data_IF_927661196386
#
_entry.id   IF_927661196386
#
_cell.length_a   1.000
_cell.length_b   1.000
_cell.length_c   1.000
_cell.angle_alpha   90.00
_cell.angle_beta   90.00
_cell.angle_gamma   90.00
#
_symmetry.space_group_name_H-M   'P 1'
#
loop_
_entity.id
_entity.type
_entity.pdbx_description
1 polymer ?
#
# COMPACT_ATOMS: atom_id res chain seq x y z
N UNK A 1 -28.49 -3.84 8.11
CA UNK A 1 -28.04 -2.76 7.38
C UNK A 1 -26.25 -2.77 7.73
N UNK A 2 -25.18 -2.73 6.79
CA UNK A 2 -24.15 -2.96 7.00
C UNK A 2 -23.82 -1.44 7.48
N UNK A 3 -22.92 -1.62 8.16
CA UNK A 3 -21.79 -0.42 9.02
C UNK A 3 -21.79 0.74 7.79
N UNK A 4 -21.98 1.64 7.50
CA UNK A 4 -20.90 2.98 6.95
C UNK A 4 -19.38 2.15 6.90
N UNK A 5 -19.10 2.51 5.69
CA UNK A 5 -17.62 2.42 5.39
C UNK A 5 -16.82 3.93 6.44
N UNK A 6 -16.17 2.84 7.30
CA UNK A 6 -15.52 3.93 8.43
C UNK A 6 -14.73 5.30 7.55
N UNK A 7 -14.29 4.95 6.07
CA UNK A 7 -13.28 6.08 5.33
C UNK A 7 -14.02 6.36 4.26
N UNK A 8 -14.99 6.49 3.99
CA UNK A 8 -16.23 6.89 3.03
C UNK A 8 -15.94 8.78 2.48
N UNK A 9 -15.73 9.00 3.46
CA UNK A 9 -15.15 10.70 3.90
C UNK A 9 -14.32 10.97 3.72
N UNK A 10 -12.98 10.20 3.77
CA UNK A 10 -11.53 10.24 3.33
C UNK A 10 -11.32 9.86 2.19
N UNK A 11 -11.79 8.69 1.23
CA UNK A 11 -11.23 7.92 0.55
C UNK A 11 -12.11 8.50 -1.24
N UNK A 12 -13.55 8.22 -0.74
CA UNK A 12 -14.82 8.37 -1.97
C UNK A 12 -14.40 9.53 -2.65
N UNK A 13 -14.22 10.78 -2.03
CA UNK A 13 -13.93 12.09 -2.70
C UNK A 13 -13.07 12.03 -4.18
N UNK A 14 -11.80 11.26 -3.81
CA UNK A 14 -10.94 10.86 -5.15
C UNK A 14 -11.36 9.49 -5.61
N UNK A 15 -12.36 8.48 -5.53
CA UNK A 15 -12.69 7.56 -6.71
C UNK A 15 -12.56 7.85 -8.07
N UNK A 16 -13.46 9.13 -8.42
CA UNK A 16 -13.56 9.05 -9.77
C UNK A 16 -12.71 9.47 -10.69
N UNK A 17 -10.75 8.56 -10.04
CA UNK A 17 -10.58 8.90 -11.22
C UNK A 17 -9.71 7.32 -11.23
N UNK A 18 -10.49 6.34 -10.35
CA UNK A 18 -10.03 4.89 -10.91
C UNK A 18 -8.77 4.73 -10.89
N UNK A 19 -8.31 3.31 -11.93
CA UNK A 19 -7.27 3.20 -12.24
C UNK A 19 -6.21 4.24 -13.08
N UNK A 20 -5.37 4.79 -12.35
CA UNK A 20 -4.48 5.50 -13.31
C UNK A 20 -3.02 5.84 -12.95
N UNK A 21 -2.16 4.43 -14.07
CA UNK A 21 -0.91 4.31 -13.55
C UNK A 21 0.02 5.31 -13.93
N UNK A 22 1.29 5.29 -12.63
CA UNK A 22 2.46 6.52 -12.79
C UNK A 22 2.77 6.61 -11.59
N UNK A 23 4.40 7.01 -11.95
CA UNK A 23 4.46 7.24 -10.22
C UNK A 23 5.33 8.46 -9.61
N UNK A 24 5.00 9.76 -10.48
CA UNK A 24 5.28 11.25 -10.38
C UNK A 24 4.31 11.29 -9.35
N UNK A 25 2.96 11.02 -9.34
CA UNK A 25 1.96 11.41 -8.32
C UNK A 25 2.19 11.49 -6.69
N UNK A 26 2.23 10.15 -6.86
CA UNK A 26 2.94 10.07 -5.62
C UNK A 26 4.13 10.05 -5.02
N UNK A 27 5.27 9.84 -5.46
CA UNK A 27 6.52 10.15 -5.49
C UNK A 27 6.36 11.52 -4.82
N UNK A 28 6.09 12.72 -5.88
CA UNK A 28 5.82 13.86 -5.13
C UNK A 28 4.93 14.67 -3.72
N UNK A 29 4.06 13.33 -3.72
CA UNK A 29 3.55 13.09 -2.26
C UNK A 29 4.49 13.00 -1.08
N UNK A 30 5.13 11.94 -1.52
CA UNK A 30 5.93 10.92 -0.30
C UNK A 30 6.78 12.03 -0.02
N UNK A 31 7.47 13.01 -1.08
CA UNK A 31 8.40 13.91 -1.18
C UNK A 31 8.44 15.00 0.09
N UNK A 32 6.97 15.50 0.41
CA UNK A 32 6.01 16.49 0.90
C UNK A 32 5.92 16.00 2.16
N UNK A 33 5.37 14.41 2.31
CA UNK A 33 5.58 13.92 3.54
C UNK A 33 6.78 13.73 4.52
N UNK A 34 8.43 13.92 3.97
CA UNK A 34 9.33 13.78 4.36
C UNK A 34 9.52 12.52 4.17
N UNK A 35 9.47 11.66 3.09
CA UNK A 35 10.05 10.52 2.30
C UNK A 35 9.32 9.28 3.28
N UNK A 36 8.72 9.09 4.27
CA UNK A 36 8.29 7.24 5.44
C UNK A 36 8.77 6.46 4.12
N UNK A 37 8.75 6.53 3.00
CA UNK A 37 9.24 4.94 2.70
C UNK A 37 10.43 5.09 2.64
N UNK A 38 11.48 5.65 2.74
CA UNK A 38 13.32 5.42 2.77
C UNK A 38 13.26 5.01 3.95
N UNK A 39 12.25 4.71 5.15
CA UNK A 39 12.59 4.71 6.79
C UNK A 39 12.81 3.21 6.91
N UNK A 40 12.02 2.32 5.76
CA UNK A 40 12.37 0.86 6.37
C UNK A 40 13.22 0.17 4.51
N UNK A 41 13.43 -0.80 4.79
CA UNK A 41 13.79 -1.73 3.60
C UNK A 41 12.07 -2.77 2.67
N UNK A 42 12.14 -2.88 1.59
CA UNK A 42 11.31 -3.91 1.15
C UNK A 42 11.11 -4.90 0.39
N UNK A 43 10.78 -5.73 0.39
CA UNK A 43 10.05 -7.22 -0.47
C UNK A 43 9.16 -6.52 -1.62
N UNK A 44 8.89 -6.35 -2.50
CA UNK A 44 7.83 -6.03 -3.54
C UNK A 44 7.28 -7.64 -3.96
N UNK A 45 6.37 -8.37 -4.43
CA UNK A 45 5.44 -9.30 -4.72
C UNK A 45 4.32 -8.81 -5.67
N UNK A 46 4.94 -9.25 -6.85
CA UNK A 46 4.09 -8.96 -8.11
C UNK A 46 3.79 -10.23 -8.84
N UNK A 47 3.53 -10.10 -9.78
CA UNK A 47 2.68 -11.43 -10.16
C UNK A 47 0.75 -10.77 -10.59
N UNK A 48 0.01 -12.06 -11.83
CA UNK A 48 -1.26 -12.33 -11.77
C UNK A 48 -1.89 -12.97 -10.61
N UNK A 49 -1.82 -14.34 -10.30
CA UNK A 49 -2.28 -14.68 -9.26
C UNK A 49 -1.37 -15.49 -7.92
N UNK A 50 -1.71 -15.68 -6.70
CA UNK A 50 -1.06 -15.94 -5.80
C UNK A 50 0.50 -14.92 -4.58
N UNK A 51 -0.11 -13.79 -5.34
CA UNK A 51 0.93 -12.38 -4.55
C UNK A 51 0.13 -12.27 -2.89
N UNK A 52 -0.91 -11.62 -2.65
CA UNK A 52 -1.10 -11.84 -1.45
C UNK A 52 -1.23 -13.62 -0.36
N UNK A 53 -1.14 -14.26 -1.01
CA UNK A 53 -0.64 -15.98 -0.31
C UNK A 53 0.84 -15.91 -0.36
N UNK A 54 1.37 -15.46 -1.48
CA UNK A 54 3.25 -15.08 -0.77
C UNK A 54 3.52 -14.38 -0.47
N UNK A 55 2.70 -12.82 -0.28
CA UNK A 55 2.70 -11.79 0.54
C UNK A 55 2.81 -11.65 2.09
N UNK A 56 1.66 -12.41 2.53
CA UNK A 56 1.48 -13.45 3.89
C UNK A 56 2.59 -14.25 4.29
N UNK A 57 2.70 -15.21 3.68
CA UNK A 57 3.70 -16.07 4.04
C UNK A 57 5.05 -15.47 4.30
N UNK A 58 5.46 -14.59 3.10
CA UNK A 58 7.03 -14.03 3.90
C UNK A 58 6.68 -13.39 4.75
N UNK A 59 5.59 -12.20 5.32
CA UNK A 59 5.38 -11.49 6.18
C UNK A 59 5.66 -12.27 7.69
N UNK A 60 4.91 -13.41 7.59
CA UNK A 60 5.27 -14.19 8.94
C UNK A 60 6.31 -15.28 8.87
N UNK A 61 6.85 -15.45 7.65
CA UNK A 61 8.68 -15.67 8.26
C UNK A 61 9.20 -14.20 8.78
N UNK A 62 9.13 -13.70 8.35
CA UNK A 62 9.72 -12.18 9.02
C UNK A 62 9.85 -12.40 10.42
N UNK A 63 8.41 -12.13 10.64
CA UNK A 63 7.32 -11.65 12.38
C UNK A 63 8.37 -12.93 12.86
N UNK A 64 8.00 -13.98 12.49
CA UNK A 64 9.13 -15.54 12.96
C UNK A 64 10.42 -15.09 13.25
N UNK A 65 11.04 -14.86 12.72
CA UNK A 65 12.73 -14.39 12.54
C UNK A 65 12.68 -13.38 13.42
N UNK A 66 12.15 -12.67 14.21
CA UNK A 66 12.29 -11.69 14.85
C UNK A 66 11.99 -9.78 14.17
N UNK A 67 12.49 -10.03 13.19
CA UNK A 67 11.77 -9.19 12.24
C UNK A 67 11.01 -8.18 12.35
N UNK A 68 10.73 -6.67 12.73
CA UNK A 68 9.32 -5.67 12.35
C UNK A 68 9.21 -5.64 11.58
N UNK A 69 8.01 -6.39 10.86
CA UNK A 69 7.81 -6.52 9.98
C UNK A 69 6.37 -6.21 9.03
N UNK A 70 5.81 -5.12 8.28
CA UNK A 70 5.04 -4.49 7.88
C UNK A 70 4.76 -5.41 6.74
N UNK A 71 3.02 -5.21 6.63
CA UNK A 71 2.76 -6.05 5.16
C UNK A 71 1.94 -5.12 4.45
N UNK A 72 1.50 -5.15 3.59
CA UNK A 72 0.98 -4.00 2.56
C UNK A 72 0.15 -5.50 1.45
N UNK A 73 -1.22 -5.50 1.33
CA UNK A 73 -1.93 -5.97 0.88
C UNK A 73 -3.29 -5.56 -0.24
N UNK A 74 -3.82 -5.55 -1.37
CA UNK A 74 -4.65 -5.75 -1.63
C UNK A 74 -5.17 -6.47 -2.94
N UNK A 75 -6.78 -6.67 -3.45
CA UNK A 75 -7.73 -5.41 -2.32
C UNK A 75 -8.21 -6.36 -1.34
N UNK A 76 -8.77 -5.30 -0.23
CA UNK A 76 -9.33 -5.80 1.30
C UNK A 76 -11.08 -6.60 0.42
N UNK A 77 -11.60 -7.49 1.78
CA UNK A 77 -12.83 -7.98 1.47
C UNK A 77 -13.83 -7.43 2.08
N UNK A 78 -13.58 -7.04 3.32
CA UNK A 78 -14.58 -5.46 4.11
C UNK A 78 -14.08 -4.48 4.62
N UNK A 79 -12.64 -4.12 4.84
CA UNK A 79 -12.12 -2.52 5.81
C UNK A 79 -10.80 -2.52 4.94
N UNK A 80 -10.87 -1.41 4.50
CA UNK A 80 -9.31 -0.68 4.45
C UNK A 80 -8.75 -1.37 4.85
N UNK A 81 -8.55 -1.10 6.20
CA UNK A 81 -7.59 -2.21 7.32
C UNK A 81 -6.51 -3.18 6.89
N UNK A 82 -7.85 -4.00 6.18
CA UNK A 82 -7.07 -5.05 6.06
C UNK A 82 -5.87 -5.20 4.95
N UNK A 83 -5.67 -4.10 4.30
CA UNK A 83 -5.08 -4.09 3.70
C UNK A 83 -3.54 -3.35 4.30
N UNK A 84 -3.55 -3.18 5.92
CA UNK A 84 -2.38 -2.31 6.44
C UNK A 84 -2.16 -3.42 7.21
N UNK A 85 -1.40 -3.81 7.43
CA UNK A 85 -0.98 -5.00 9.10
C UNK A 85 0.84 -4.59 9.34
N UNK A 86 0.60 -3.61 10.60
CA UNK A 86 2.41 -3.42 11.72
C UNK A 86 2.97 -4.60 12.20
N UNK A 87 3.51 -4.36 12.57
CA UNK A 87 4.37 -5.66 13.86
C UNK A 87 3.46 -5.95 14.52
N UNK A 88 2.59 -5.20 15.43
CA UNK A 88 1.60 -5.72 16.72
C UNK A 88 0.64 -5.82 15.63
N UNK A 89 -0.18 -6.24 14.54
CA UNK A 89 -1.26 -6.94 14.04
C UNK A 89 -1.63 -6.03 12.72
N UNK A 90 -3.12 -6.18 12.48
CA UNK A 90 -3.86 -5.12 11.87
C UNK A 90 -3.67 -4.20 12.15
N UNK A 91 -4.03 -2.82 11.04
CA UNK A 91 -4.25 -1.32 11.85
C UNK A 91 -5.76 -1.29 12.42
N UNK A 92 -5.43 -0.39 13.42
CA UNK A 92 -6.73 -0.14 13.94
C UNK A 92 -7.87 0.81 12.69
N UNK A 93 -9.20 1.22 13.04
CA UNK A 93 -9.81 2.20 11.88
C UNK A 93 -9.83 3.51 12.57
N UNK A 94 -9.44 4.15 14.37
CA UNK A 94 -8.52 5.24 14.49
C UNK A 94 -7.50 5.42 13.83
N UNK A 95 -6.25 4.66 14.15
CA UNK A 95 -5.21 5.33 13.28
C UNK A 95 -5.13 5.46 12.02
N UNK A 96 -5.83 4.09 11.44
CA UNK A 96 -5.49 4.64 10.03
C UNK A 96 -6.46 6.09 9.59
N UNK A 97 -7.60 6.08 10.36
CA UNK A 97 -7.98 7.32 10.14
C UNK A 97 -7.41 8.78 10.42
N UNK A 98 -6.70 8.50 11.02
CA UNK A 98 -5.82 9.63 11.91
C UNK A 98 -4.31 9.69 10.61
N UNK A 99 -4.20 9.28 9.96
CA UNK A 99 -3.15 9.30 8.63
C UNK A 99 -4.00 9.73 7.82
N UNK A 100 -4.80 9.13 7.16
CA UNK A 100 -5.81 9.61 6.06
C UNK A 100 -6.47 11.29 6.30
N UNK A 101 -6.49 11.48 7.52
CA UNK A 101 -7.36 12.72 8.00
C UNK A 101 -5.97 13.84 7.76
N UNK A 102 -5.45 13.50 8.17
CA UNK A 102 -3.68 14.49 7.28
C UNK A 102 -3.43 14.96 5.80
N UNK A 103 -4.07 13.63 5.45
CA UNK A 103 -3.51 13.68 3.64
C UNK A 103 -4.77 14.44 2.45
N UNK A 104 -6.13 14.92 2.91
CA UNK A 104 -7.00 15.54 1.66
C UNK A 104 -6.42 16.56 0.57
N UNK A 105 -5.57 17.82 1.43
CA UNK A 105 -5.19 18.83 1.02
C UNK A 105 -4.02 18.16 -0.12
N UNK A 106 -3.12 17.23 0.28
CA UNK A 106 -2.30 16.56 -0.19
C UNK A 106 -2.75 15.87 -1.67
N UNK A 107 -3.67 15.16 -1.28
CA UNK A 107 -4.40 14.21 -1.78
C UNK A 107 -4.89 14.78 -3.28
N UNK A 108 -5.73 16.27 -2.69
CA UNK A 108 -6.05 16.69 -4.03
C UNK A 108 -4.49 17.54 -4.92
N UNK A 109 -3.74 17.81 -4.34
CA UNK A 109 -2.55 18.88 -4.60
C UNK A 109 -1.94 17.96 -5.39
N UNK A 110 -2.16 16.67 -5.37
CA UNK A 110 -0.99 15.58 -6.27
C UNK A 110 -1.88 14.89 -6.88
N UNK A 111 -3.05 14.78 -6.41
CA UNK A 111 -4.50 14.64 -7.57
C UNK A 111 -4.35 13.07 -7.70
N UNK A 112 -4.31 12.31 -6.31
CA UNK A 112 -3.53 10.80 -5.70
C UNK A 112 -5.07 10.00 -6.33
N UNK A 113 -4.76 9.05 -6.74
CA UNK A 113 -5.92 8.05 -6.86
C UNK A 113 -6.21 7.42 -5.30
N UNK A 114 -7.10 6.63 -5.45
CA UNK A 114 -7.73 5.69 -4.00
C UNK A 114 -6.56 5.11 -3.74
N UNK A 115 -5.87 4.08 -4.03
CA UNK A 115 -4.74 3.50 -4.22
C UNK A 115 -3.63 4.09 -3.84
N UNK A 116 -3.45 5.16 -4.56
CA UNK A 116 -2.37 5.64 -4.33
C UNK A 116 -2.24 6.72 -3.02
N UNK A 117 -3.25 6.88 -2.38
CA UNK A 117 -3.39 7.63 -1.10
C UNK A 117 -3.38 6.50 0.18
N UNK A 118 -4.12 5.20 -0.41
CA UNK A 118 -3.94 4.14 0.85
C UNK A 118 -2.66 3.95 1.11
N UNK A 119 -2.14 4.21 -0.20
CA UNK A 119 -0.31 3.29 -0.04
C UNK A 119 0.61 4.80 0.78
N UNK A 120 0.55 5.55 0.53
CA UNK A 120 0.74 6.88 1.22
C UNK A 120 0.85 6.58 2.51
N UNK A 121 -0.49 6.39 3.16
CA UNK A 121 -1.25 6.01 4.48
C UNK A 121 0.02 4.68 5.22
N UNK A 122 0.03 3.80 4.40
CA UNK A 122 0.56 2.61 4.60
C UNK A 122 2.39 3.19 5.34
N UNK A 123 2.44 3.78 4.24
CA UNK A 123 3.89 4.32 4.19
C UNK A 123 4.36 5.18 5.52
N UNK A 124 3.64 6.02 5.55
CA UNK A 124 3.46 6.73 6.85
C UNK A 124 3.72 5.53 8.00
N UNK A 125 2.38 5.10 7.87
CA UNK A 125 2.24 4.01 9.20
C UNK A 125 3.41 3.10 9.60
N UNK A 126 3.61 2.55 8.10
CA UNK A 126 4.96 1.82 8.88
C UNK A 126 6.29 2.48 9.13
N UNK A 127 6.83 3.60 8.50
CA UNK A 127 7.87 4.52 9.30
C UNK A 127 7.65 5.08 10.99
N UNK A 128 6.18 5.32 11.26
CA UNK A 128 6.05 5.60 12.46
C UNK A 128 5.70 4.56 13.32
N UNK A 129 5.64 3.15 12.43
CA UNK A 129 5.67 1.77 13.68
C UNK A 129 6.97 1.35 13.83
N UNK A 130 8.16 2.04 13.27
CA UNK A 130 9.19 1.45 13.00
C UNK A 130 9.31 0.45 12.14
N UNK A 131 8.61 0.48 11.67
CA UNK A 131 8.95 -1.23 10.17
C UNK A 131 10.26 -1.26 10.21
N UNK A 132 11.18 -2.51 9.82
CA UNK A 132 12.40 -2.89 9.34
C UNK A 132 12.28 -2.89 7.96
N UNK A 133 11.21 -4.28 8.01
CA UNK A 133 10.97 -4.38 6.49
C UNK A 133 9.47 -4.57 6.43
N UNK A 134 8.73 -4.04 5.00
CA UNK A 134 7.79 -4.10 4.80
C UNK A 134 7.43 -5.11 3.39
N UNK A 135 6.72 -6.37 3.45
CA UNK A 135 6.19 -7.03 2.25
C UNK A 135 5.31 -5.78 1.66
N UNK A 136 5.24 -5.78 0.03
CA UNK A 136 4.81 -4.30 -0.49
C UNK A 136 4.17 -5.49 -1.65
N UNK A 137 2.58 -6.02 -1.60
CA UNK A 137 1.72 -6.57 -2.84
C UNK A 137 1.39 -5.38 -4.00
N UNK A 138 2.13 -5.89 -5.17
CA UNK A 138 1.49 -5.15 -6.70
C UNK A 138 0.04 -4.69 -6.69
N UNK A 139 -0.63 -4.03 -6.42
CA UNK A 139 -2.04 -4.07 -7.12
C UNK A 139 -2.13 -4.11 -8.78
N UNK A 140 -1.55 -3.75 -9.32
CA UNK A 140 -1.93 -3.59 -10.65
C UNK A 140 -0.57 -3.79 -11.41
N UNK A 141 -0.01 -4.76 -12.27
CA UNK A 141 1.00 -4.34 -13.12
C UNK A 141 2.78 -4.86 -12.43
N UNK A 142 2.96 -3.37 -11.88
CA UNK A 142 4.32 -3.26 -10.77
C UNK A 142 4.96 -2.31 -11.25
N UNK A 143 5.63 -2.09 -12.44
CA UNK A 143 6.64 -1.11 -12.87
C UNK A 143 5.98 0.19 -12.98
N UNK A 144 4.61 0.66 -12.64
CA UNK A 144 3.83 2.39 -12.46
C UNK A 144 3.10 1.92 -11.33
N UNK A 145 3.07 0.45 -10.65
CA UNK A 145 2.30 0.46 -9.24
C UNK A 145 2.72 1.90 -8.30
N UNK A 146 2.30 2.18 -7.52
CA UNK A 146 2.25 2.95 -6.67
C UNK A 146 3.68 2.13 -5.37
N UNK A 147 3.02 0.85 -5.32
CA UNK A 147 4.41 0.60 -4.35
C UNK A 147 5.51 0.46 -4.89
N UNK A 148 5.56 0.75 -6.19
CA UNK A 148 7.04 0.34 -6.89
C UNK A 148 8.06 2.20 -6.71
N UNK A 149 7.08 2.98 -5.91
CA UNK A 149 7.53 4.70 -5.49
C UNK A 149 8.60 4.23 -4.08
N UNK A 150 8.76 3.11 -3.48
CA UNK A 150 9.42 2.69 -2.52
C UNK A 150 10.80 2.51 -3.27
N UNK A 151 12.35 2.89 -2.89
CA UNK A 151 13.39 2.87 -3.18
C UNK A 151 14.12 2.07 -3.07
N UNK A 152 14.20 1.22 -1.75
CA UNK A 152 15.18 0.26 -1.50
C UNK A 152 14.77 -1.18 -1.42
N UNK A 153 14.17 -1.90 -2.29
CA UNK A 153 13.64 -3.29 -3.07
C UNK A 153 14.48 -3.97 -2.95
N UNK A 154 15.49 -4.65 -2.53
CA UNK A 154 16.77 -5.71 -2.47
C UNK A 154 15.81 -6.70 -3.05
N UNK A 155 14.91 -7.38 -3.04
CA UNK A 155 13.69 -8.29 -3.59
C UNK A 155 12.58 -7.76 -4.32
N UNK A 156 12.50 -8.41 -5.09
CA UNK A 156 11.24 -8.49 -5.94
C UNK A 156 11.16 -10.17 -6.20
N UNK A 157 9.95 -10.50 -5.92
CA UNK A 157 9.57 -11.99 -5.59
C UNK A 157 8.58 -11.54 -7.12
N UNK A 158 8.11 -12.52 -7.82
CA UNK A 158 6.94 -13.06 -9.29
C UNK A 158 6.39 -14.19 -8.54
N UNK A 159 5.40 -14.19 -8.34
CA UNK A 159 4.29 -15.19 -8.39
C UNK A 159 3.84 -15.69 -10.17
N UNK A 160 3.19 -16.26 -10.06
CA UNK A 160 2.41 -16.99 -11.39
C UNK A 160 2.08 -15.42 -12.39
N UNK A 161 2.51 -15.71 -13.41
CA UNK A 161 2.64 -14.44 -14.52
C UNK A 161 1.48 -15.03 -15.27
N UNK A 162 0.18 -14.36 -15.66
CA UNK A 162 -0.48 -15.11 -16.96
C UNK A 162 -0.88 -13.47 -17.62
N UNK A 163 -1.87 -13.60 -18.36
CA UNK A 163 -2.53 -12.55 -19.17
C UNK A 163 -3.97 -12.06 -18.45
N UNK A 164 -4.04 -11.13 -17.82
CA UNK A 164 -4.59 -10.59 -17.09
C UNK A 164 -4.70 -9.09 -17.02
N UNK A 165 -5.89 -7.93 -17.20
CA UNK A 165 -5.90 -6.79 -16.94
C UNK A 165 -5.69 -5.77 -18.26
N UNK A 166 -5.61 -6.65 -19.59
CA UNK A 166 -5.12 -6.06 -20.81
C UNK A 166 -5.40 -4.52 -21.52
N UNK A 167 -6.86 -4.44 -20.68
CA UNK A 167 -7.12 -3.01 -20.67
C UNK A 167 -6.36 -1.87 -19.98
N UNK A 168 -5.33 -2.36 -19.35
CA UNK A 168 -4.69 -1.32 -18.66
C UNK A 168 -3.02 -1.94 -18.72
N UNK A 169 -2.83 -3.04 -19.34
CA UNK A 169 -1.28 -3.50 -19.46
C UNK A 169 -0.74 -3.45 -20.75
N UNK A 170 -1.95 -3.40 -21.80
CA UNK A 170 -0.97 -3.82 -23.28
C UNK A 170 -1.46 -5.39 -23.59
#
# INVERSE_FOLDING_TARGET
MPSPDPFGDLIAPFSRRGVDLGLERLQAALAELGHPERRFAAIQVAGTNGKGSISTMLHAIATAAGIRCGLYTSPHLLSWCERIRLPDGLIGVEPLREHLAGMPALALRHQLTPFELITAAAFVAFAEAGVELAVLEVGLGGRLDATTCHPQRPVIGFASVGLDHAEFLG
#
